data_IF_120707836129
#
_entry.id   IF_120707836129
#
_cell.length_a   1.000
_cell.length_b   1.000
_cell.length_c   1.000
_cell.angle_alpha   90.00
_cell.angle_beta   90.00
_cell.angle_gamma   90.00
#
_symmetry.space_group_name_H-M   'P 1'
#
loop_
_entity.id
_entity.type
_entity.pdbx_description
1 polymer ?
#
# COMPACT_ATOMS: atom_id res chain seq x y z
N UNK A 1 22.98 9.01 16.83
CA UNK A 1 21.94 9.90 17.43
C UNK A 1 20.59 9.71 16.29
N UNK A 2 19.36 9.59 16.85
CA UNK A 2 18.28 9.63 16.26
C UNK A 2 17.88 11.41 15.84
N UNK A 3 17.76 11.80 14.69
CA UNK A 3 17.19 12.84 14.30
C UNK A 3 15.50 12.94 14.95
N UNK A 4 14.86 14.36 15.24
CA UNK A 4 13.86 14.55 15.72
C UNK A 4 12.65 14.05 14.31
N UNK A 5 13.23 14.29 13.47
CA UNK A 5 12.40 13.30 12.02
C UNK A 5 12.78 12.45 11.59
N UNK A 6 13.26 11.57 11.88
CA UNK A 6 13.25 10.36 11.91
C UNK A 6 12.83 9.65 12.91
N UNK A 7 12.41 10.14 14.41
CA UNK A 7 11.46 9.67 15.56
C UNK A 7 10.32 9.68 14.99
N UNK A 8 9.67 11.12 14.30
CA UNK A 8 8.69 11.71 13.81
C UNK A 8 8.07 10.78 12.63
N UNK A 9 8.94 10.34 11.60
CA UNK A 9 8.57 9.47 10.45
C UNK A 9 8.19 7.83 10.67
N UNK A 10 8.96 7.23 11.71
CA UNK A 10 8.24 6.30 12.09
C UNK A 10 7.10 6.00 13.17
N UNK A 11 6.64 7.54 13.89
CA UNK A 11 5.79 7.69 14.74
C UNK A 11 4.57 7.43 13.83
N UNK A 12 4.87 8.26 12.49
CA UNK A 12 3.63 8.51 11.76
C UNK A 12 3.46 7.18 10.98
N UNK A 13 4.22 6.38 10.52
CA UNK A 13 4.34 4.68 9.61
C UNK A 13 3.72 3.74 10.84
N UNK A 14 3.59 3.59 12.09
CA UNK A 14 3.70 2.68 12.92
C UNK A 14 1.94 3.30 13.24
N UNK A 15 1.50 4.61 13.46
CA UNK A 15 -0.17 5.35 13.53
C UNK A 15 -0.43 4.62 12.54
N UNK A 16 0.00 4.69 11.61
CA UNK A 16 -0.99 4.35 10.13
C UNK A 16 -1.19 2.86 10.17
N UNK A 17 0.02 2.54 10.08
CA UNK A 17 -0.45 0.64 10.32
C UNK A 17 -0.99 0.17 10.91
N UNK A 18 -0.92 0.64 12.36
CA UNK A 18 -1.99 0.57 13.46
C UNK A 18 -3.55 0.35 13.06
N UNK A 19 -4.05 1.77 12.40
CA UNK A 19 -5.13 2.37 12.19
C UNK A 19 -5.28 1.33 11.36
N UNK A 20 -5.03 0.80 10.26
CA UNK A 20 -5.30 -0.48 9.03
C UNK A 20 -5.70 -1.52 10.28
N UNK A 21 -4.74 -2.24 10.91
CA UNK A 21 -4.67 -3.59 11.77
C UNK A 21 -6.15 -3.48 12.66
N UNK A 22 -6.42 -2.25 13.01
CA UNK A 22 -7.56 -2.19 13.87
C UNK A 22 -9.06 -1.91 13.02
N UNK A 23 -9.36 -1.59 12.27
CA UNK A 23 -10.16 -1.21 11.50
C UNK A 23 -10.22 -2.78 10.76
N UNK A 24 -9.96 -3.94 10.75
CA UNK A 24 -10.31 -4.77 9.94
C UNK A 24 -11.42 -5.93 10.54
N UNK A 25 -12.40 -6.05 9.27
CA UNK A 25 -13.51 -7.23 9.56
C UNK A 25 -12.90 -8.19 8.65
N UNK A 26 -13.64 -9.62 8.93
CA UNK A 26 -13.52 -10.72 8.04
C UNK A 26 -14.39 -10.01 6.78
N UNK A 27 -13.80 -10.83 5.99
CA UNK A 27 -14.67 -10.52 4.29
C UNK A 27 -16.23 -11.26 4.52
N UNK A 28 -16.15 -12.39 5.33
CA UNK A 28 -17.31 -13.14 5.03
C UNK A 28 -18.51 -12.54 6.08
N UNK A 29 -17.70 -11.80 7.46
CA UNK A 29 -18.88 -10.82 8.18
C UNK A 29 -19.16 -9.73 7.39
N UNK A 30 -18.41 -8.94 6.52
CA UNK A 30 -19.02 -7.73 5.61
C UNK A 30 -19.86 -8.69 4.07
N UNK A 31 -19.60 -9.57 3.68
CA UNK A 31 -20.44 -10.05 2.79
C UNK A 31 -22.03 -10.43 3.26
N UNK A 32 -21.76 -10.50 4.73
CA UNK A 32 -23.05 -11.02 5.70
C UNK A 32 -23.94 -9.79 6.29
N UNK A 33 -22.86 -8.75 6.14
CA UNK A 33 -23.47 -7.14 7.24
C UNK A 33 -24.51 -7.45 6.26
N UNK A 34 -25.81 -6.70 6.72
CA UNK A 34 -27.01 -6.04 5.84
C UNK A 34 -26.65 -4.31 5.56
N UNK A 35 -25.90 -3.89 6.12
CA UNK A 35 -25.42 -2.70 6.00
C UNK A 35 -24.21 -2.23 4.82
N UNK A 36 -23.57 -4.09 4.28
CA UNK A 36 -22.91 -3.64 3.38
C UNK A 36 -23.76 -3.31 1.56
N UNK A 37 -23.36 -2.62 0.86
CA UNK A 37 -23.88 -2.10 -0.46
C UNK A 37 -23.64 -3.67 -1.32
N UNK A 38 -24.74 -3.51 -2.37
CA UNK A 38 -24.64 -4.58 -3.11
C UNK A 38 -23.83 -4.60 -3.91
N UNK A 39 -22.97 -3.70 -4.36
CA UNK A 39 -21.55 -3.30 -5.39
C UNK A 39 -20.74 -3.63 -4.41
N UNK A 40 -20.47 -3.46 -2.91
CA UNK A 40 -19.35 -4.03 -2.55
C UNK A 40 -19.19 -5.16 -2.07
N UNK A 41 -20.57 -5.60 -1.82
CA UNK A 41 -20.85 -7.17 -1.74
C UNK A 41 -20.21 -8.56 -3.17
N UNK A 42 -21.00 -7.61 -4.30
CA UNK A 42 -20.20 -8.07 -5.28
C UNK A 42 -18.75 -8.24 -5.46
N UNK A 43 -18.22 -7.05 -5.36
CA UNK A 43 -16.76 -6.92 -5.71
C UNK A 43 -15.55 -7.69 -4.84
N UNK A 44 -16.55 -7.97 -3.49
CA UNK A 44 -15.93 -9.08 -2.29
C UNK A 44 -16.04 -10.45 -2.94
N UNK A 45 -17.11 -10.93 -3.44
CA UNK A 45 -17.10 -12.19 -3.97
C UNK A 45 -16.09 -12.13 -5.43
N UNK A 46 -16.07 -11.51 -6.40
CA UNK A 46 -15.33 -11.52 -7.50
C UNK A 46 -13.66 -11.48 -6.90
N UNK A 47 -13.68 -10.84 -6.06
CA UNK A 47 -12.10 -10.66 -4.99
C UNK A 47 -12.07 -13.10 -5.08
N UNK A 48 -12.92 -12.98 -4.26
CA UNK A 48 -12.74 -14.59 -4.06
C UNK A 48 -12.41 -15.63 -5.25
N UNK A 49 -12.98 -15.29 -6.39
CA UNK A 49 -13.02 -15.80 -8.07
C UNK A 49 -11.58 -15.76 -7.98
N UNK A 50 -10.89 -14.21 -8.08
CA UNK A 50 -9.47 -13.86 -8.48
C UNK A 50 -8.87 -14.28 -7.70
N UNK A 51 -8.64 -14.55 -6.39
CA UNK A 51 -7.83 -15.27 -5.43
C UNK A 51 -7.55 -16.94 -5.91
N UNK A 52 -9.22 -17.67 -5.98
CA UNK A 52 -8.98 -18.92 -6.66
C UNK A 52 -8.14 -19.17 -7.98
N UNK A 53 -8.10 -18.38 -8.89
CA UNK A 53 -7.32 -18.23 -10.42
C UNK A 53 -6.26 -18.31 -9.90
N UNK A 54 -6.00 -16.90 -8.99
CA UNK A 54 -4.36 -16.66 -8.79
C UNK A 54 -3.56 -18.22 -7.95
N UNK A 55 -3.94 -18.99 -7.73
CA UNK A 55 -3.82 -19.91 -6.67
C UNK A 55 -3.73 -20.93 -7.45
N UNK A 56 -4.89 -21.41 -8.57
CA UNK A 56 -5.08 -23.13 -8.94
C UNK A 56 -4.55 -22.65 -10.56
N UNK A 57 -4.26 -21.68 -11.45
CA UNK A 57 -3.82 -21.64 -12.57
C UNK A 57 -2.36 -20.42 -12.40
N UNK A 58 -2.56 -19.63 -12.06
CA UNK A 58 -1.65 -18.46 -12.05
C UNK A 58 -0.38 -19.18 -10.77
N UNK A 59 -0.07 -20.58 -9.59
CA UNK A 59 0.41 -20.92 -8.97
C UNK A 59 0.72 -19.79 -7.83
N UNK A 60 0.03 -18.54 -8.12
CA UNK A 60 0.18 -17.73 -6.57
C UNK A 60 -0.05 -17.84 -5.20
N UNK A 61 0.87 -17.66 -4.53
CA UNK A 61 0.53 -17.99 -3.50
C UNK A 61 -0.75 -17.08 -2.33
N UNK A 62 -1.92 -17.07 -3.11
CA UNK A 62 -3.39 -16.82 -2.65
C UNK A 62 -3.53 -17.30 -1.51
N UNK A 63 -3.27 -18.76 -1.10
CA UNK A 63 -4.06 -19.20 0.35
C UNK A 63 -4.05 -18.45 1.21
N UNK A 64 -5.47 -17.78 2.02
CA UNK A 64 -5.38 -17.44 3.07
C UNK A 64 -5.12 -15.72 3.26
N UNK A 65 -4.71 -15.58 1.71
CA UNK A 65 -4.30 -13.61 1.55
C UNK A 65 -5.58 -13.36 1.93
N UNK A 66 -5.77 -11.95 2.30
CA UNK A 66 -6.99 -10.92 1.86
C UNK A 66 -8.24 -11.18 1.99
N UNK A 67 -8.56 -12.17 3.16
CA UNK A 67 -9.52 -12.64 4.17
C UNK A 67 -10.17 -11.67 4.84
N UNK A 68 -9.47 -10.51 5.13
CA UNK A 68 -10.13 -9.34 5.86
C UNK A 68 -10.37 -7.73 5.04
N UNK A 69 -11.02 -7.35 5.16
CA UNK A 69 -11.14 -5.80 5.36
C UNK A 69 -10.84 -5.12 5.43
N UNK A 70 -10.05 -3.87 5.41
CA UNK A 70 -9.76 -2.61 6.53
C UNK A 70 -10.54 -1.24 5.53
N UNK A 71 -11.20 -0.95 6.43
CA UNK A 71 -11.95 0.71 6.07
C UNK A 71 -11.19 1.36 6.76
N UNK A 72 -10.79 2.14 5.39
CA UNK A 72 -9.85 3.41 5.69
C UNK A 72 -10.49 4.44 4.56
N UNK A 73 -11.19 5.59 5.93
CA UNK A 73 -12.01 7.12 5.08
C UNK A 73 -10.68 7.85 4.57
N UNK A 74 -10.24 7.82 3.87
CA UNK A 74 -9.40 8.26 2.41
C UNK A 74 -9.30 7.94 1.36
N UNK A 75 -8.64 8.51 0.36
CA UNK A 75 -8.53 8.01 -1.34
C UNK A 75 -7.19 7.13 -1.46
N UNK A 76 -6.19 7.57 -0.41
CA UNK A 76 -5.12 6.85 -0.54
C UNK A 76 -4.52 5.88 0.83
N UNK A 77 -4.06 5.15 0.82
CA UNK A 77 -3.12 4.16 1.93
C UNK A 77 -2.19 5.10 2.37
N UNK A 78 -1.74 5.09 1.47
CA UNK A 78 -0.05 6.15 1.79
C UNK A 78 0.01 7.11 0.53
N UNK A 79 0.71 7.87 0.55
CA UNK A 79 1.77 8.97 -0.30
C UNK A 79 2.68 9.26 -0.46
N UNK A 80 3.59 8.37 -1.79
CA UNK A 80 4.59 9.04 -1.57
C UNK A 80 5.75 9.80 -2.24
N UNK A 81 6.38 10.18 -1.73
CA UNK A 81 7.56 11.61 -1.89
C UNK A 81 8.37 10.92 -2.80
N UNK A 82 8.73 11.46 -4.20
CA UNK A 82 10.04 11.08 -4.34
C UNK A 82 10.60 11.98 -4.89
N UNK A 83 11.88 12.21 -5.19
CA UNK A 83 12.52 13.61 -5.72
C UNK A 83 14.01 13.72 -6.06
N UNK A 84 14.60 14.20 -6.80
CA UNK A 84 15.67 14.03 -7.85
C UNK A 84 16.40 15.73 -7.56
N UNK A 85 17.98 15.64 -8.52
CA UNK A 85 18.50 16.60 -8.14
C UNK A 85 17.17 17.34 -9.60
N UNK A 86 17.51 19.01 -9.82
CA UNK A 86 17.21 19.44 -11.03
C UNK A 86 17.57 19.08 -12.42
N UNK A 87 16.98 18.59 -13.28
CA UNK A 87 16.97 18.06 -14.66
C UNK A 87 18.19 16.24 -14.25
N UNK A 88 17.35 15.85 -13.18
CA UNK A 88 17.83 14.68 -13.20
C UNK A 88 16.13 13.62 -13.29
N UNK A 89 16.56 12.08 -13.46
CA UNK A 89 15.83 11.58 -13.37
C UNK A 89 16.21 10.56 -12.50
N UNK A 90 17.38 10.57 -11.67
CA UNK A 90 18.08 9.56 -10.59
C UNK A 90 17.73 9.96 -9.47
N UNK A 91 16.22 9.34 -8.53
CA UNK A 91 15.60 9.58 -7.42
C UNK A 91 16.78 9.32 -6.70
N UNK A 92 16.42 10.66 -4.97
CA UNK A 92 17.13 10.53 -4.20
C UNK A 92 16.88 9.72 -3.07
N UNK A 93 17.82 8.54 -3.53
CA UNK A 93 17.44 6.95 -2.39
C UNK A 93 17.48 7.14 -0.68
N UNK A 94 16.27 6.57 -0.65
CA UNK A 94 16.43 6.67 1.03
C UNK A 94 16.35 5.28 1.54
N UNK A 95 17.52 4.97 2.67
CA UNK A 95 17.39 3.90 3.38
C UNK A 95 16.63 3.81 4.62
N UNK A 96 16.82 2.26 4.85
CA UNK A 96 15.49 2.23 5.86
C UNK A 96 16.42 0.69 6.59
N UNK A 97 16.26 0.64 7.56
CA UNK A 97 17.04 -0.70 8.41
C UNK A 97 16.85 -1.69 8.11
N UNK A 98 15.41 -2.05 7.57
CA UNK A 98 15.26 -3.47 7.37
C UNK A 98 14.75 -3.75 6.06
N UNK A 99 14.64 -3.01 4.83
CA UNK A 99 14.23 -3.10 3.84
C UNK A 99 15.15 -2.72 2.43
N UNK A 100 16.30 -2.04 3.10
CA UNK A 100 17.46 -1.53 2.30
C UNK A 100 16.98 -0.30 1.92
N UNK A 101 17.44 0.65 0.60
CA UNK A 101 17.17 1.63 0.03
C UNK A 101 15.87 1.82 -1.14
N UNK A 102 14.94 2.64 -1.07
CA UNK A 102 14.19 2.63 -1.87
C UNK A 102 14.20 4.66 -2.75
N UNK A 103 13.52 4.66 -3.64
CA UNK A 103 13.57 5.34 -4.65
C UNK A 103 12.34 6.47 -3.98
N UNK A 104 11.79 6.08 -3.16
CA UNK A 104 10.32 6.92 -2.32
C UNK A 104 10.38 6.56 -1.03
N UNK A 105 9.91 7.91 -0.31
CA UNK A 105 9.04 8.14 1.23
C UNK A 105 7.57 7.78 1.41
N UNK A 106 6.97 6.93 1.84
CA UNK A 106 5.73 7.07 2.15
C UNK A 106 5.47 7.37 3.51
N UNK A 107 4.03 8.14 3.26
CA UNK A 107 3.62 9.17 4.27
C UNK A 107 2.08 8.28 4.52
N UNK A 108 1.38 8.19 5.50
CA UNK A 108 0.28 8.08 5.91
C UNK A 108 -0.69 8.99 5.79
N UNK A 109 -0.25 10.07 5.68
CA UNK A 109 -1.12 11.42 5.60
C UNK A 109 -0.82 12.37 4.65
N UNK A 110 -1.35 13.55 4.01
CA UNK A 110 -1.52 14.06 2.75
C UNK A 110 -0.58 15.39 3.42
N UNK A 111 -0.66 15.44 4.51
CA UNK A 111 0.06 16.61 5.34
C UNK A 111 1.16 16.48 5.90
N UNK A 112 1.82 14.66 6.33
CA UNK A 112 3.20 14.24 6.19
C UNK A 112 3.64 14.60 4.97
N UNK A 113 3.38 13.96 3.73
CA UNK A 113 3.77 14.26 2.50
C UNK A 113 4.12 15.54 1.81
N UNK A 114 3.19 16.49 2.33
CA UNK A 114 3.78 17.34 1.68
C UNK A 114 4.53 18.55 2.31
N UNK A 115 4.45 18.16 3.74
CA UNK A 115 5.42 19.06 4.73
C UNK A 115 7.04 18.42 4.06
N UNK A 116 7.38 16.97 3.69
CA UNK A 116 8.52 16.56 3.28
C UNK A 116 9.08 17.26 1.97
N UNK A 117 7.59 16.90 1.46
CA UNK A 117 8.00 17.88 -0.07
C UNK A 117 8.34 19.39 -0.46
N UNK A 118 8.16 19.63 0.35
CA UNK A 118 7.77 21.42 1.10
C UNK A 118 9.58 21.41 1.47
N UNK A 119 10.03 20.82 2.12
CA UNK A 119 11.24 20.76 3.08
C UNK A 119 12.59 20.63 1.85
N UNK A 120 12.03 19.28 0.98
CA UNK A 120 12.99 19.14 -0.29
C UNK A 120 12.67 19.88 -1.54
N UNK A 121 12.17 20.51 -1.55
CA UNK A 121 11.99 21.65 -2.73
C UNK A 121 12.76 23.15 -2.15
N UNK A 122 12.93 23.38 -0.98
CA UNK A 122 13.96 24.50 -0.02
C UNK A 122 15.15 23.98 -0.23
N UNK A 123 15.50 22.65 -0.26
CA UNK A 123 16.38 22.47 -0.44
C UNK A 123 17.00 21.88 -2.39
N UNK A 124 16.55 22.68 -2.87
CA UNK A 124 16.89 22.90 -4.59
C UNK A 124 16.62 21.71 -5.04
N UNK A 125 15.78 20.69 -4.78
CA UNK A 125 15.13 19.26 -5.62
C UNK A 125 13.91 19.22 -5.97
N UNK A 126 13.70 18.48 -7.36
CA UNK A 126 12.46 18.57 -8.03
C UNK A 126 11.48 17.21 -7.33
N UNK A 127 10.71 17.58 -7.02
CA UNK A 127 9.70 16.94 -5.86
C UNK A 127 8.25 16.30 -6.66
N UNK A 128 8.10 15.12 -6.55
CA UNK A 128 6.80 14.45 -6.67
C UNK A 128 5.90 13.46 -5.79
N UNK A 129 5.06 13.85 -5.75
CA UNK A 129 4.13 13.69 -4.14
C UNK A 129 2.78 12.93 -5.23
N UNK A 130 2.70 11.34 -5.15
CA UNK A 130 1.71 10.39 -5.65
C UNK A 130 0.40 9.43 -4.51
N UNK A 131 -0.31 9.27 -4.44
CA UNK A 131 -1.15 8.69 -3.70
C UNK A 131 -0.72 7.25 -4.24
N UNK A 132 -0.87 6.11 -3.33
CA UNK A 132 -0.94 4.67 -3.69
C UNK A 132 -2.00 4.04 -2.75
N UNK A 133 -2.63 3.51 -3.92
CA UNK A 133 -4.16 3.09 -3.04
C UNK A 133 -3.92 1.71 -2.73
N UNK A 134 -3.18 1.01 -3.14
CA UNK A 134 -2.72 -0.04 -2.32
C UNK A 134 -1.54 -0.28 -1.20
N UNK A 135 -1.33 -0.72 0.08
CA UNK A 135 -0.03 -0.98 0.53
C UNK A 135 0.08 -2.47 1.00
N UNK A 136 1.44 -2.97 0.19
CA UNK A 136 1.65 -4.28 0.84
C UNK A 136 2.99 -3.86 1.43
N UNK A 137 2.68 -5.28 2.84
CA UNK A 137 3.74 -5.32 4.06
C UNK A 137 4.94 -6.05 3.48
N UNK A 138 5.09 -6.98 1.89
CA UNK A 138 5.65 -7.67 1.18
C UNK A 138 5.90 -9.01 1.99
N UNK A 139 4.44 -9.21 2.35
CA UNK A 139 4.41 -10.54 3.19
C UNK A 139 4.61 -10.56 4.70
N UNK A 140 5.05 -9.33 5.20
CA UNK A 140 4.82 -9.45 6.92
C UNK A 140 3.90 -9.60 7.72
N UNK A 141 2.95 -9.31 6.99
CA UNK A 141 2.01 -9.31 7.06
C UNK A 141 0.28 -9.91 6.39
N UNK A 142 -0.41 -10.52 6.63
CA UNK A 142 -1.56 -10.96 5.97
C UNK A 142 -2.29 -9.36 5.56
N UNK A 143 -2.10 -8.60 4.31
CA UNK A 143 -2.69 -7.75 4.10
C UNK A 143 -3.99 -7.62 3.58
N UNK A 144 -4.83 -6.71 4.38
CA UNK A 144 -5.76 -6.98 4.08
C UNK A 144 -6.31 -6.20 2.64
N UNK A 145 -8.15 -6.16 2.28
CA UNK A 145 -8.54 -5.81 1.33
C UNK A 145 -8.79 -4.25 1.46
N UNK A 146 -8.01 -3.28 0.86
CA UNK A 146 -8.52 -1.76 1.33
C UNK A 146 -9.66 -1.22 0.89
N UNK A 147 -10.32 -0.40 1.59
CA UNK A 147 -11.25 0.09 0.33
C UNK A 147 -10.97 1.05 -0.45
N UNK A 148 -9.70 1.93 0.01
CA UNK A 148 -9.23 2.37 -1.67
C UNK A 148 -9.11 1.73 -2.77
N UNK A 149 -9.25 0.34 -3.20
CA UNK A 149 -9.03 -0.07 -4.23
C UNK A 149 -10.51 -0.75 -4.51
N UNK A 150 -11.22 -1.55 -3.50
CA UNK A 150 -11.76 -2.43 -3.36
C UNK A 150 -13.17 -2.09 -4.01
N UNK A 151 -13.40 -0.79 -4.78
CA UNK A 151 -14.68 -0.81 -5.81
C UNK A 151 -14.39 -0.20 -6.99
N UNK A 152 -12.64 -0.98 -7.51
CA UNK A 152 -12.68 -0.53 -8.46
C UNK A 152 -13.27 -1.36 -9.61
N UNK A 153 -12.63 -1.18 -11.17
CA UNK A 153 -13.50 -2.48 -12.06
C UNK A 153 -12.74 -3.60 -11.71
N UNK A 154 -13.33 -4.92 -11.96
CA UNK A 154 -12.82 -6.25 -11.52
C UNK A 154 -11.22 -6.44 -11.82
N UNK A 155 -11.12 -6.04 -13.65
CA UNK A 155 -9.92 -6.36 -14.51
C UNK A 155 -8.63 -5.31 -13.53
N UNK A 156 -8.95 -4.59 -13.04
CA UNK A 156 -8.17 -3.59 -12.17
C UNK A 156 -7.92 -4.20 -11.13
N UNK A 157 -8.98 -4.88 -10.16
CA UNK A 157 -8.59 -5.47 -9.11
C UNK A 157 -8.17 -6.85 -9.37
N UNK A 158 -8.01 -7.74 -10.13
CA UNK A 158 -7.46 -8.50 -10.46
C UNK A 158 -5.96 -8.24 -10.66
N UNK A 159 -5.71 -7.49 -11.22
CA UNK A 159 -4.32 -7.15 -11.88
C UNK A 159 -3.47 -6.71 -10.79
N UNK A 160 -4.33 -5.54 -9.82
CA UNK A 160 -3.54 -5.38 -8.64
C UNK A 160 -3.73 -6.53 -7.51
N UNK A 161 -4.40 -7.80 -7.42
CA UNK A 161 -4.25 -8.49 -6.59
C UNK A 161 -3.44 -9.86 -6.95
N UNK A 162 -2.42 -9.54 -8.32
CA UNK A 162 -2.04 -10.21 -9.15
C UNK A 162 -0.51 -10.19 -8.85
N UNK A 163 -0.57 -8.98 -9.25
CA UNK A 163 1.03 -7.79 -8.34
C UNK A 163 1.20 -7.99 -7.13
N UNK A 164 0.91 -7.90 -6.20
CA UNK A 164 0.70 -7.79 -5.14
C UNK A 164 1.29 -9.61 -4.22
N UNK A 165 0.17 -10.70 -5.07
CA UNK A 165 0.89 -11.67 -4.85
C UNK A 165 2.01 -12.38 -5.30
N UNK A 166 2.58 -11.78 -6.53
CA UNK A 166 3.56 -12.14 -7.09
C UNK A 166 4.95 -11.69 -6.38
N UNK A 167 4.97 -10.78 -5.65
CA UNK A 167 5.45 -9.55 -4.32
C UNK A 167 5.93 -10.64 -3.49
N UNK A 168 4.80 -11.81 -3.05
CA UNK A 168 5.28 -12.60 -2.23
C UNK A 168 5.92 -13.84 -2.85
N UNK A 169 6.02 -14.29 -4.14
CA UNK A 169 6.80 -15.15 -4.53
C UNK A 169 8.41 -14.60 -4.44
N UNK A 170 8.41 -13.43 -5.37
CA UNK A 170 9.50 -12.53 -5.56
C UNK A 170 9.66 -11.56 -5.57
N UNK A 171 10.34 -11.11 -4.13
CA UNK A 171 10.49 -9.83 -3.53
C UNK A 171 12.58 -9.34 -4.22
N UNK A 172 12.74 -8.49 -4.74
CA UNK A 172 13.82 -8.06 -5.19
C UNK A 172 14.37 -7.23 -4.08
N UNK A 173 14.93 -7.16 -3.29
CA UNK A 173 16.05 -6.12 -2.29
C UNK A 173 16.39 -5.11 -3.18
N UNK A 174 15.81 -4.03 -2.70
CA UNK A 174 16.46 -2.54 -3.53
C UNK A 174 16.06 -2.46 -4.71
N UNK A 175 15.10 -3.06 -5.33
CA UNK A 175 13.86 -2.90 -6.81
C UNK A 175 12.73 -2.44 -6.19
N UNK A 176 12.82 -0.82 -6.40
CA UNK A 176 11.01 -0.28 -6.17
C UNK A 176 10.81 -0.09 -6.87
N UNK A 177 11.21 -0.59 -8.29
CA UNK A 177 9.66 -0.79 -9.73
C UNK A 177 9.32 -1.39 -9.41
N UNK A 178 10.09 -2.99 -9.17
CA UNK A 178 9.44 -3.85 -8.79
C UNK A 178 7.89 -4.22 -8.16
#
# INVERSE_FOLDING_TARGET
VASCSTVSFYGQALRGQVEILVNREAVSQVISSPNTTAVRRQALIEVGSILDFAGNTLALPAQGRYMRVAEINRRYVVWNVVAADLLSIEPLARCYPLIGCAAYRGYFTIEGAAREANRLQHRGYDVHVSGVAAYSTLGWFDDPLLSTFLDWPVERLAELLFHELAHVLVYVVGDSAF
#
